data_IF_634355696911
#
_entry.id   IF_634355696911
#
_cell.length_a   1.000
_cell.length_b   1.000
_cell.length_c   1.000
_cell.angle_alpha   90.00
_cell.angle_beta   90.00
_cell.angle_gamma   90.00
#
_symmetry.space_group_name_H-M   'P 1'
#
loop_
_entity.id
_entity.type
_entity.pdbx_description
1 polymer ?
#
# COMPACT_ATOMS: atom_id res chain seq x y z
N UNK A 1 -5.31 10.61 -30.09
CA UNK A 1 -4.15 10.88 -29.42
C UNK A 1 -3.57 9.62 -28.66
N UNK A 2 -2.39 9.09 -29.01
CA UNK A 2 -2.19 7.80 -28.49
C UNK A 2 -1.10 8.01 -27.18
N UNK A 3 -0.90 6.72 -26.34
CA UNK A 3 -0.73 6.60 -25.24
C UNK A 3 1.22 7.02 -24.98
N UNK A 4 1.74 6.79 -25.94
CA UNK A 4 3.27 7.44 -26.23
C UNK A 4 3.13 9.24 -26.22
N UNK A 5 1.79 10.16 -26.85
CA UNK A 5 1.80 11.33 -26.87
C UNK A 5 1.81 11.96 -25.33
N UNK A 6 0.23 11.40 -25.10
CA UNK A 6 -0.12 11.59 -23.04
C UNK A 6 1.05 11.74 -22.21
N UNK A 7 1.97 10.92 -22.60
CA UNK A 7 3.14 10.51 -21.92
C UNK A 7 4.24 11.58 -21.99
N UNK A 8 4.54 11.43 -23.35
CA UNK A 8 5.75 12.80 -23.84
C UNK A 8 5.27 13.80 -23.07
N UNK A 9 3.91 14.23 -22.96
CA UNK A 9 3.22 15.96 -22.41
C UNK A 9 3.40 15.47 -20.76
N UNK A 10 3.35 14.67 -20.42
CA UNK A 10 3.19 14.34 -18.64
C UNK A 10 4.57 14.65 -17.65
N UNK A 11 5.50 15.07 -18.58
CA UNK A 11 6.77 15.13 -18.23
C UNK A 11 7.66 14.39 -17.57
N UNK A 12 7.01 13.15 -17.37
CA UNK A 12 7.78 12.03 -17.30
C UNK A 12 8.66 11.82 -18.36
N UNK A 13 10.23 11.29 -17.97
CA UNK A 13 11.04 10.86 -19.32
C UNK A 13 11.19 9.25 -19.16
N UNK A 14 10.57 8.52 -20.38
CA UNK A 14 11.03 7.20 -20.22
C UNK A 14 10.21 6.56 -21.05
N UNK A 15 10.00 5.63 -21.60
CA UNK A 15 9.52 4.62 -22.31
C UNK A 15 8.29 3.98 -21.80
N UNK A 16 7.17 4.04 -22.31
CA UNK A 16 6.02 3.83 -21.65
C UNK A 16 6.11 2.03 -22.37
N UNK A 17 6.28 1.95 -23.29
CA UNK A 17 6.25 0.35 -22.68
C UNK A 17 7.15 -0.75 -22.06
N UNK A 18 8.22 0.09 -21.36
CA UNK A 18 8.48 -0.91 -19.88
C UNK A 18 8.07 -0.41 -19.15
N UNK A 19 6.75 0.02 -19.18
CA UNK A 19 6.25 0.22 -17.68
C UNK A 19 4.82 -0.48 -17.85
N UNK A 20 4.57 -1.56 -17.34
CA UNK A 20 3.30 -2.66 -17.01
C UNK A 20 2.56 -3.12 -15.62
N UNK A 21 1.34 -2.28 -15.68
CA UNK A 21 0.43 -2.70 -14.48
C UNK A 21 0.11 -1.03 -14.07
N UNK A 22 -0.54 -1.18 -12.76
CA UNK A 22 -1.15 0.00 -11.92
C UNK A 22 -0.29 0.70 -10.99
N UNK A 23 -0.98 1.80 -11.13
CA UNK A 23 0.19 3.01 -10.23
C UNK A 23 0.06 4.11 -10.69
N UNK A 24 1.09 5.13 -10.17
CA UNK A 24 1.23 6.61 -10.01
C UNK A 24 2.47 7.01 -10.39
N UNK A 25 2.98 8.07 -11.18
CA UNK A 25 3.74 8.28 -11.53
C UNK A 25 3.72 9.86 -11.25
N UNK A 26 4.72 10.63 -10.87
CA UNK A 26 4.91 11.81 -10.64
C UNK A 26 5.65 12.36 -11.39
N UNK A 27 5.24 14.21 -12.26
CA UNK A 27 5.97 14.58 -12.88
C UNK A 27 7.45 14.98 -12.69
N UNK A 28 8.28 15.02 -13.90
CA UNK A 28 9.77 15.02 -13.38
C UNK A 28 10.59 13.46 -13.09
N UNK A 29 9.47 12.43 -13.04
CA UNK A 29 10.17 11.21 -13.28
C UNK A 29 10.97 10.35 -13.81
N UNK A 30 11.81 9.75 -14.19
CA UNK A 30 13.19 9.40 -14.92
C UNK A 30 12.84 7.73 -14.95
N UNK A 31 12.12 6.86 -15.76
CA UNK A 31 12.00 5.69 -16.07
C UNK A 31 12.52 4.74 -17.29
N UNK A 32 13.86 4.91 -16.97
CA UNK A 32 14.97 4.23 -18.02
C UNK A 32 14.61 2.14 -18.01
N UNK A 33 14.29 2.04 -16.62
CA UNK A 33 14.46 0.01 -16.52
C UNK A 33 12.90 0.19 -17.04
N UNK A 34 12.48 -0.89 -16.24
CA UNK A 34 11.46 -2.47 -16.49
C UNK A 34 10.41 -1.60 -15.16
N UNK A 35 9.11 -1.36 -15.23
CA UNK A 35 8.31 -0.93 -13.83
C UNK A 35 7.34 -1.37 -14.17
N UNK A 36 7.06 -2.71 -13.28
CA UNK A 36 6.04 -3.44 -13.61
C UNK A 36 4.80 -3.97 -12.34
N UNK A 37 3.63 -4.47 -12.52
CA UNK A 37 2.75 -5.05 -11.09
C UNK A 37 2.16 -3.67 -10.98
N UNK A 38 2.34 -3.37 -9.46
CA UNK A 38 1.75 -1.94 -8.43
C UNK A 38 3.00 -1.22 -8.53
N UNK A 39 2.66 0.16 -8.44
CA UNK A 39 4.06 0.84 -8.40
C UNK A 39 3.55 2.55 -7.90
N UNK A 40 4.27 3.44 -7.00
CA UNK A 40 4.53 4.69 -7.27
C UNK A 40 6.24 5.10 -7.55
N UNK A 41 5.56 6.09 -8.35
CA UNK A 41 7.28 6.44 -8.65
C UNK A 41 7.37 8.07 -7.73
N UNK A 42 8.27 8.94 -7.43
CA UNK A 42 8.03 9.92 -6.66
C UNK A 42 8.92 10.94 -8.00
N UNK A 43 8.75 12.34 -7.94
CA UNK A 43 9.18 13.02 -8.45
C UNK A 43 10.85 13.26 -8.47
N UNK A 44 11.68 13.73 -9.83
CA UNK A 44 12.76 13.72 -9.46
C UNK A 44 13.67 12.04 -9.13
N UNK A 45 12.88 11.13 -8.94
CA UNK A 45 13.52 9.95 -8.98
C UNK A 45 13.86 9.06 -10.45
N UNK A 46 15.39 8.49 -10.28
CA UNK A 46 15.50 7.89 -11.61
C UNK A 46 15.34 6.34 -11.70
N UNK A 47 14.92 5.58 -12.48
CA UNK A 47 15.10 4.14 -12.51
C UNK A 47 15.90 3.79 -14.20
N UNK A 48 17.31 3.41 -13.91
CA UNK A 48 17.66 3.78 -15.10
C UNK A 48 17.93 2.12 -15.52
N UNK A 49 18.15 2.34 -16.58
CA UNK A 49 18.25 1.05 -17.67
C UNK A 49 18.84 -0.20 -17.08
N UNK A 50 18.18 -1.30 -17.41
CA UNK A 50 18.54 -2.74 -16.95
C UNK A 50 17.95 -3.15 -15.71
N UNK A 51 17.36 -2.35 -14.92
CA UNK A 51 16.54 -2.31 -14.09
C UNK A 51 15.45 -3.03 -14.36
N UNK A 52 14.99 -4.29 -12.80
CA UNK A 52 13.83 -4.40 -13.13
C UNK A 52 12.86 -4.16 -11.49
N UNK A 53 11.91 -3.64 -11.73
CA UNK A 53 11.16 -2.98 -10.66
C UNK A 53 9.81 -3.38 -11.02
N UNK A 54 9.76 -4.26 -9.59
CA UNK A 54 8.44 -5.07 -9.63
C UNK A 54 7.76 -4.39 -7.78
N UNK A 55 6.33 -4.50 -8.15
CA UNK A 55 5.30 -4.06 -6.62
C UNK A 55 6.36 -3.52 -5.63
N UNK A 56 6.63 -1.99 -6.38
CA UNK A 56 7.45 -0.93 -5.44
C UNK A 56 6.75 0.29 -5.19
N UNK A 57 7.19 0.88 -4.01
CA UNK A 57 6.52 2.43 -4.17
C UNK A 57 7.93 3.30 -3.90
N UNK A 58 8.40 4.17 -4.43
CA UNK A 58 9.41 4.92 -4.35
C UNK A 58 9.71 6.22 -4.34
N UNK A 59 9.84 6.65 -3.27
CA UNK A 59 9.74 8.12 -3.13
C UNK A 59 10.58 9.53 -4.16
N UNK A 60 10.30 11.05 -3.62
CA UNK A 60 11.03 11.50 -4.15
C UNK A 60 12.27 11.52 -4.19
N UNK A 61 13.35 12.10 -5.23
CA UNK A 61 14.44 12.35 -5.09
C UNK A 61 15.83 10.99 -4.96
N UNK A 62 15.32 9.91 -5.19
CA UNK A 62 15.58 8.23 -5.39
C UNK A 62 16.31 7.97 -6.35
N UNK A 63 17.32 7.00 -6.36
CA UNK A 63 18.36 6.21 -7.42
C UNK A 63 18.08 5.16 -7.56
N UNK A 64 17.66 4.20 -8.55
CA UNK A 64 17.58 3.24 -9.16
C UNK A 64 18.20 2.47 -9.67
N UNK A 65 19.87 2.68 -9.41
CA UNK A 65 21.34 2.34 -10.96
C UNK A 65 20.74 1.33 -11.38
N UNK A 66 21.48 1.60 -12.58
CA UNK A 66 21.64 0.35 -13.87
C UNK A 66 21.37 -1.16 -13.02
N UNK A 67 20.64 -2.27 -13.58
CA UNK A 67 20.47 -3.28 -13.20
C UNK A 67 20.43 -3.71 -11.94
N UNK A 68 19.89 -2.75 -11.77
CA UNK A 68 19.05 -3.30 -9.91
C UNK A 68 17.47 -4.24 -10.17
N UNK A 69 17.86 -4.98 -9.34
CA UNK A 69 15.69 -5.75 -8.74
C UNK A 69 15.16 -5.52 -7.66
N UNK A 70 14.41 -5.25 -8.02
CA UNK A 70 13.59 -4.75 -6.91
C UNK A 70 12.15 -5.48 -6.75
N UNK A 71 11.57 -6.14 -5.92
CA UNK A 71 10.82 -7.13 -5.43
C UNK A 71 10.93 -8.10 -5.56
N UNK A 72 12.35 -8.70 -5.45
CA UNK A 72 12.90 -9.78 -6.13
C UNK A 72 12.58 -10.57 -4.82
N UNK A 73 12.24 -12.09 -5.75
CA UNK A 73 11.07 -12.94 -4.85
C UNK A 73 11.87 -13.55 -3.86
N UNK A 74 11.06 -13.79 -2.31
CA UNK A 74 11.72 -14.53 -1.45
C UNK A 74 11.91 -16.19 -1.85
N UNK A 75 13.60 -16.04 -1.29
CA UNK A 75 14.36 -17.46 -1.73
C UNK A 75 13.87 -18.56 -0.53
N UNK A 76 12.96 -19.86 -0.62
CA UNK A 76 12.41 -20.33 0.04
C UNK A 76 13.18 -21.66 0.03
N UNK A 77 13.97 -21.93 1.04
CA UNK A 77 15.17 -22.93 1.14
C UNK A 77 15.06 -24.28 1.64
N UNK A 78 13.72 -24.49 2.31
CA UNK A 78 13.41 -25.58 2.74
C UNK A 78 12.03 -26.20 1.58
N UNK A 79 12.26 -25.94 0.39
CA UNK A 79 11.02 -26.71 -0.22
C UNK A 79 11.68 -28.10 -0.11
N UNK A 80 10.88 -29.07 -0.56
CA UNK A 80 11.04 -30.30 -1.27
C UNK A 80 11.09 -30.10 -2.61
N UNK A 81 11.20 -29.73 -3.43
CA UNK A 81 11.67 -28.77 -4.46
C UNK A 81 11.33 -27.41 -5.10
N UNK A 82 12.18 -27.21 -5.97
CA UNK A 82 12.73 -25.82 -6.81
C UNK A 82 11.83 -25.65 -7.90
N UNK A 83 11.36 -26.56 -8.23
CA UNK A 83 10.34 -26.40 -9.64
C UNK A 83 8.87 -25.24 -9.28
N UNK A 84 8.32 -24.93 -10.47
CA UNK A 84 7.10 -23.67 -9.77
C UNK A 84 5.85 -25.16 -9.04
N UNK A 85 5.80 -26.35 -9.30
CA UNK A 85 4.47 -26.76 -9.39
C UNK A 85 4.69 -27.92 -7.59
N UNK A 86 6.41 -27.60 -6.44
CA UNK A 86 6.29 -27.61 -5.62
C UNK A 86 5.98 -26.37 -4.75
N UNK A 87 5.55 -25.14 -5.52
CA UNK A 87 4.78 -23.98 -4.58
C UNK A 87 3.49 -24.09 -4.46
N UNK A 88 3.12 -23.54 -3.48
CA UNK A 88 1.64 -23.22 -2.84
C UNK A 88 1.09 -22.31 -3.86
N UNK A 89 0.85 -22.36 -5.18
CA UNK A 89 0.46 -21.41 -6.45
C UNK A 89 -0.43 -22.25 -6.89
N UNK A 90 -0.77 -21.33 -7.65
CA UNK A 90 -1.46 -22.18 -8.64
C UNK A 90 -0.92 -22.08 -10.04
N UNK A 91 -0.37 -23.06 -10.25
CA UNK A 91 0.09 -23.97 -11.92
C UNK A 91 -0.52 -24.21 -13.07
N UNK A 92 -0.40 -23.82 -14.14
CA UNK A 92 -1.27 -24.53 -15.43
C UNK A 92 -0.18 -25.38 -15.90
N UNK A 93 -0.60 -26.73 -15.86
CA UNK A 93 -0.01 -27.80 -16.20
C UNK A 93 -0.01 -28.07 -18.08
N UNK A 94 0.38 -27.94 -18.78
CA UNK A 94 0.48 -28.08 -20.02
C UNK A 94 0.04 -29.68 -20.43
N UNK A 95 0.46 -30.15 -19.59
CA UNK A 95 -0.18 -31.63 -20.34
C UNK A 95 -0.61 -32.56 -19.23
N UNK A 96 -1.08 -34.10 -18.96
CA UNK A 96 -2.33 -34.64 -18.52
C UNK A 96 -1.19 -35.09 -16.99
N UNK A 97 0.37 -34.96 -17.06
CA UNK A 97 0.94 -35.18 -15.72
C UNK A 97 0.95 -33.91 -14.57
N UNK A 98 1.42 -32.81 -15.48
CA UNK A 98 0.93 -32.02 -14.67
C UNK A 98 -0.35 -31.13 -14.20
N UNK A 99 -1.36 -31.04 -15.00
CA UNK A 99 -2.81 -31.19 -14.28
C UNK A 99 -3.28 -31.77 -13.07
N UNK A 100 -2.38 -33.34 -13.01
CA UNK A 100 -2.48 -34.21 -11.83
C UNK A 100 -2.35 -33.56 -10.55
N UNK A 101 -0.84 -32.96 -10.37
CA UNK A 101 -0.09 -32.21 -9.57
C UNK A 101 -1.32 -31.21 -8.92
N UNK A 102 -1.85 -31.23 -7.47
CA UNK A 102 -3.08 -29.99 -7.61
C UNK A 102 -2.13 -29.53 -6.07
N UNK A 103 -1.77 -28.26 -6.67
CA UNK A 103 -1.52 -27.29 -4.75
C UNK A 103 -2.49 -26.83 -4.33
N UNK A 104 -2.07 -27.04 -2.99
CA UNK A 104 -2.93 -26.43 -2.19
C UNK A 104 -3.31 -24.96 -2.15
N UNK A 105 -4.30 -24.29 -2.01
CA UNK A 105 -4.80 -22.54 -1.65
C UNK A 105 -4.55 -22.14 -0.82
N UNK A 106 -3.71 -22.65 0.41
CA UNK A 106 -2.87 -22.07 1.25
C UNK A 106 -1.86 -21.04 0.90
N UNK A 107 -2.56 -19.68 0.41
CA UNK A 107 -1.75 -18.57 -0.03
C UNK A 107 -0.92 -17.86 1.39
N UNK A 108 0.39 -18.21 1.24
CA UNK A 108 1.32 -16.71 1.87
C UNK A 108 0.81 -15.51 1.11
N UNK A 109 0.82 -14.28 1.71
CA UNK A 109 0.47 -12.90 1.12
C UNK A 109 1.80 -12.83 -0.02
N UNK A 110 1.14 -12.88 -0.88
CA UNK A 110 2.15 -12.89 -2.32
C UNK A 110 1.86 -11.50 -2.91
N UNK A 111 3.27 -11.14 -3.73
CA UNK A 111 3.42 -10.10 -4.30
C UNK A 111 3.50 -8.51 -3.47
N UNK A 112 4.37 -9.25 -2.32
CA UNK A 112 4.90 -8.27 -1.22
C UNK A 112 5.34 -6.89 -2.44
N UNK A 113 4.95 -5.49 -1.11
CA UNK A 113 4.97 -4.38 -1.73
C UNK A 113 6.52 -3.83 -0.98
N UNK A 114 7.19 -3.27 -1.92
CA UNK A 114 8.48 -2.82 -1.50
C UNK A 114 8.69 -1.20 -1.55
N UNK A 115 9.13 -1.02 -0.16
CA UNK A 115 8.55 0.45 -0.05
C UNK A 115 10.35 1.05 -0.29
N UNK A 116 10.60 2.21 -0.96
CA UNK A 116 12.24 2.91 -0.84
C UNK A 116 11.42 4.10 -0.97
N UNK A 117 12.53 4.73 0.42
CA UNK A 117 12.00 6.14 1.14
C UNK A 117 12.32 7.23 -0.17
N UNK A 118 12.52 8.55 0.28
CA UNK A 118 12.94 9.22 -0.77
C UNK A 118 14.25 9.91 -0.39
N UNK A 119 15.13 10.36 -1.39
CA UNK A 119 16.53 10.19 -1.07
C UNK A 119 17.51 9.02 -1.10
N UNK A 120 16.76 8.20 -1.16
CA UNK A 120 17.45 6.66 -1.47
C UNK A 120 18.28 6.70 -2.89
N UNK A 121 19.47 5.97 -2.30
CA UNK A 121 20.69 5.89 -3.60
C UNK A 121 20.63 4.12 -3.54
N UNK A 122 20.32 3.20 -4.62
CA UNK A 122 20.16 1.88 -4.67
C UNK A 122 21.33 1.86 -5.69
N UNK A 123 22.75 1.45 -5.13
CA UNK A 123 23.29 1.35 -6.16
C UNK A 123 23.59 -0.26 -7.05
N UNK A 124 24.45 -0.06 -7.91
CA UNK A 124 24.22 -0.99 -9.52
C UNK A 124 24.34 -2.22 -8.68
N UNK A 125 23.27 -3.34 -9.71
CA UNK A 125 23.38 -4.67 -9.31
C UNK A 125 22.94 -5.05 -7.79
N UNK A 126 22.18 -4.08 -7.21
CA UNK A 126 21.59 -4.39 -6.22
C UNK A 126 20.08 -5.11 -5.91
N UNK A 127 20.53 -6.23 -4.98
CA UNK A 127 19.11 -7.07 -4.84
C UNK A 127 18.20 -6.31 -3.90
N UNK A 128 17.14 -6.06 -3.98
CA UNK A 128 15.92 -6.08 -3.20
C UNK A 128 15.26 -6.99 -2.65
N UNK A 129 15.30 -7.73 -1.76
CA UNK A 129 14.01 -8.41 -2.02
C UNK A 129 12.20 -7.95 -1.41
N UNK A 130 11.59 -8.57 -2.04
CA UNK A 130 9.72 -8.82 -1.91
C UNK A 130 9.48 -8.05 -0.42
N UNK A 131 9.09 -7.35 -0.01
CA UNK A 131 8.40 -6.71 1.18
C UNK A 131 9.25 -5.59 2.19
N UNK A 132 10.45 -5.49 1.88
CA UNK A 132 11.55 -4.57 2.08
C UNK A 132 10.93 -3.38 2.19
N UNK A 133 11.03 -2.83 3.15
CA UNK A 133 11.28 -1.18 3.67
C UNK A 133 12.53 -0.51 3.54
N UNK A 134 12.79 0.91 2.95
CA UNK A 134 13.81 1.30 2.77
C UNK A 134 13.68 2.58 3.31
N UNK A 135 14.49 2.69 4.48
CA UNK A 135 14.23 4.17 5.07
C UNK A 135 14.53 4.97 4.29
N UNK A 136 14.15 6.51 3.99
CA UNK A 136 14.76 7.83 3.75
C UNK A 136 15.96 8.18 3.72
N UNK A 137 16.65 8.56 2.41
CA UNK A 137 17.80 8.84 2.87
C UNK A 137 18.93 7.88 2.55
N UNK A 138 18.41 6.47 2.61
CA UNK A 138 19.65 5.20 3.09
C UNK A 138 20.05 5.33 1.79
N UNK A 139 21.73 4.20 1.67
CA UNK A 139 22.62 3.92 0.72
C UNK A 139 23.16 2.93 0.55
N UNK A 140 22.35 2.10 -0.62
CA UNK A 140 22.22 0.38 -0.48
C UNK A 140 23.59 0.59 -1.64
N UNK A 141 24.86 -0.32 -1.11
CA UNK A 141 25.80 -0.03 -1.86
C UNK A 141 25.51 -1.09 -3.26
N UNK A 142 26.55 -1.14 -4.72
CA UNK A 142 25.97 -1.91 -5.62
C UNK A 142 26.64 -3.06 -4.89
N UNK A 143 26.04 -4.43 -5.79
CA UNK A 143 25.73 -5.47 -5.50
C UNK A 143 25.32 -6.28 -3.97
N UNK A 144 25.07 -5.39 -3.50
CA UNK A 144 24.12 -5.70 -1.90
C UNK A 144 22.98 -6.46 -2.43
N UNK A 145 22.93 -7.71 -1.52
CA UNK A 145 21.43 -8.40 -1.32
C UNK A 145 20.68 -7.89 -0.26
N UNK A 146 19.66 -7.04 -0.13
CA UNK A 146 19.05 -6.31 0.52
C UNK A 146 17.62 -7.60 1.14
N UNK A 147 17.56 -8.05 2.42
CA UNK A 147 16.41 -9.23 2.71
C UNK A 147 15.84 -8.69 3.85
N UNK A 148 16.11 -7.35 4.68
CA UNK A 148 15.45 -7.16 5.62
C UNK A 148 15.29 -5.49 5.53
N UNK A 149 14.14 -4.81 6.49
CA UNK A 149 14.35 -3.53 6.32
C UNK A 149 15.00 -2.69 6.97
N UNK A 150 15.72 -1.67 5.89
CA UNK A 150 17.08 -0.23 6.20
C UNK A 150 16.57 0.77 6.40
N UNK A 151 17.19 1.03 7.74
CA UNK A 151 16.94 2.16 8.77
C UNK A 151 17.27 3.80 7.53
N UNK A 152 16.19 4.40 8.19
CA UNK A 152 16.84 5.64 7.37
C UNK A 152 18.05 6.35 7.63
N UNK A 153 18.62 7.00 6.83
CA UNK A 153 19.83 7.30 6.40
C UNK A 153 21.03 6.48 6.70
N UNK A 154 20.77 5.04 7.00
CA UNK A 154 21.59 3.92 7.08
C UNK A 154 22.45 3.56 5.40
N UNK A 155 23.90 3.07 5.53
CA UNK A 155 24.67 2.67 5.03
C UNK A 155 24.46 1.10 4.95
N UNK A 156 24.46 0.37 3.42
CA UNK A 156 24.32 -0.97 3.55
C UNK A 156 25.26 -1.65 2.89
N UNK A 157 26.15 -3.08 2.78
CA UNK A 157 26.34 -3.45 1.56
C UNK A 157 26.48 -4.77 2.43
N UNK A 158 26.89 -6.11 1.08
CA UNK A 158 27.45 -7.28 1.29
C UNK A 158 25.65 -8.24 0.75
N UNK A 159 25.94 -9.58 0.52
CA UNK A 159 25.08 -10.51 0.52
C UNK A 159 24.73 -11.13 1.40
N UNK A 160 24.20 -11.50 2.87
CA UNK A 160 23.16 -10.35 2.87
C UNK A 160 23.55 -9.34 3.35
N UNK A 161 22.93 -7.98 3.05
CA UNK A 161 23.56 -6.88 3.53
C UNK A 161 23.82 -6.30 5.15
N UNK A 162 24.34 -5.86 4.99
CA UNK A 162 24.45 -5.79 6.56
C UNK A 162 24.29 -3.79 6.80
N UNK A 163 23.75 -3.39 7.76
CA UNK A 163 24.23 -1.77 8.02
C UNK A 163 26.09 -1.36 7.96
N UNK A 164 26.59 -0.93 8.01
CA UNK A 164 27.95 -0.73 7.59
C UNK A 164 27.87 0.92 8.75
N UNK A 165 27.14 1.78 9.22
CA UNK A 165 26.94 2.66 9.49
C UNK A 165 25.99 3.85 8.99
N UNK A 166 25.77 5.02 9.30
CA UNK A 166 25.19 6.00 8.73
C UNK A 166 25.54 7.38 8.28
N UNK A 167 24.88 8.06 6.66
CA UNK A 167 25.66 8.93 6.47
C UNK A 167 25.85 10.55 7.36
N UNK A 168 24.82 10.48 8.53
CA UNK A 168 25.48 11.17 9.31
C UNK A 168 25.14 10.74 11.18
N UNK A 169 25.51 11.67 12.04
CA UNK A 169 24.86 11.46 13.48
C UNK A 169 23.74 11.20 13.52
N UNK A 170 22.92 10.73 14.92
CA UNK A 170 21.56 10.63 15.42
C UNK A 170 20.78 11.74 14.98
N UNK A 171 21.20 13.16 15.67
CA UNK A 171 20.42 14.33 15.78
C UNK A 171 20.53 14.68 14.60
N UNK A 172 21.41 15.03 13.92
CA UNK A 172 21.30 15.31 12.38
C UNK A 172 20.17 14.12 11.45
N UNK A 173 20.53 13.25 11.54
CA UNK A 173 19.24 12.31 11.22
C UNK A 173 17.93 12.52 11.37
N UNK A 174 17.65 12.88 12.72
CA UNK A 174 16.54 13.38 13.12
C UNK A 174 16.00 14.54 12.85
N UNK A 175 16.78 15.44 12.28
CA UNK A 175 16.96 16.66 11.96
C UNK A 175 15.84 16.40 10.43
N UNK A 176 16.52 16.03 9.82
CA UNK A 176 16.85 15.49 8.29
C UNK A 176 15.43 14.85 7.90
N UNK A 177 14.75 13.82 8.95
CA UNK A 177 13.79 12.96 8.82
C UNK A 177 12.57 14.22 9.26
N UNK A 178 12.70 15.11 10.27
CA UNK A 178 11.37 15.67 10.99
C UNK A 178 11.30 16.65 9.95
N UNK A 179 12.08 16.81 9.19
CA UNK A 179 11.97 18.28 7.80
C UNK A 179 11.39 17.89 6.44
N UNK A 180 11.25 16.36 6.44
CA UNK A 180 10.99 15.59 4.95
C UNK A 180 10.87 16.63 3.81
N UNK A 181 12.33 16.95 3.40
CA UNK A 181 12.56 17.91 3.14
C UNK A 181 12.62 17.65 1.49
N UNK A 182 12.24 16.80 1.35
CA UNK A 182 11.51 15.98 -0.55
C UNK A 182 10.67 16.09 -0.34
N UNK A 183 9.41 16.97 0.14
CA UNK A 183 8.18 17.52 0.13
C UNK A 183 8.31 19.17 -0.28
N UNK A 184 8.96 19.69 0.16
CA UNK A 184 9.06 21.07 -0.14
C UNK A 184 10.23 21.45 -1.37
N UNK A 185 10.16 22.74 -2.09
CA UNK A 185 11.17 23.09 -2.40
C UNK A 185 12.11 23.90 -2.16
N UNK A 186 13.14 22.93 -1.99
CA UNK A 186 14.56 23.55 -1.85
C UNK A 186 15.62 24.34 -2.41
N UNK A 187 14.94 25.04 -3.60
CA UNK A 187 15.68 25.55 -5.12
C UNK A 187 16.64 26.50 -4.55
N UNK A 188 15.83 27.16 -3.39
CA UNK A 188 16.09 28.67 -3.01
C UNK A 188 16.97 28.19 -1.72
N UNK A 189 17.05 27.23 -1.20
CA UNK A 189 18.07 26.98 -0.27
C UNK A 189 19.70 26.10 -1.30
N UNK A 190 19.06 25.51 -1.87
CA UNK A 190 20.35 25.53 -2.71
C UNK A 190 21.35 26.32 -3.57
N UNK A 191 20.48 27.36 -3.98
CA UNK A 191 21.23 28.32 -4.99
C UNK A 191 21.80 29.31 -3.48
N UNK A 192 21.36 29.35 -1.98
CA UNK A 192 21.71 30.12 -1.71
C UNK A 192 23.29 29.96 -0.78
N UNK A 193 23.22 28.27 -0.79
CA UNK A 193 24.59 27.64 -0.26
C UNK A 193 25.10 27.02 -1.41
N UNK A 194 24.81 27.63 -3.44
CA UNK A 194 25.87 27.34 -3.83
C UNK A 194 26.93 26.51 -4.10
N UNK A 195 27.94 27.71 -3.13
CA UNK A 195 29.42 27.45 -3.03
C UNK A 195 29.88 26.47 -2.40
N UNK A 196 29.12 25.31 -1.66
CA UNK A 196 29.20 24.68 -0.40
C UNK A 196 27.97 23.83 -0.77
N UNK A 197 27.42 23.86 -2.01
CA UNK A 197 26.41 22.84 -2.35
C UNK A 197 26.88 21.83 -3.16
N UNK A 198 28.45 21.30 -3.39
CA UNK A 198 28.43 20.20 -3.54
C UNK A 198 28.96 19.28 -2.79
N UNK A 199 28.12 18.52 -2.23
CA UNK A 199 27.76 17.39 -0.86
C UNK A 199 29.12 16.86 -0.06
N UNK A 200 30.29 16.87 -1.06
CA UNK A 200 31.31 16.32 0.13
C UNK A 200 32.49 17.37 0.37
N UNK A 201 31.69 18.44 1.21
CA UNK A 201 31.89 19.65 1.70
C UNK A 201 31.24 19.52 3.25
N UNK A 202 31.62 19.84 4.61
CA UNK A 202 30.27 20.50 5.46
C UNK A 202 29.42 21.02 5.11
N UNK A 203 28.30 20.25 5.42
CA UNK A 203 26.63 21.32 5.09
C UNK A 203 25.59 21.10 6.28
N UNK A 204 26.58 21.52 6.99
CA UNK A 204 25.59 21.59 8.57
C UNK A 204 25.07 22.96 8.34
N UNK A 205 25.47 23.95 8.25
CA UNK A 205 24.16 25.15 8.29
C UNK A 205 23.10 24.80 6.86
N UNK A 206 23.50 24.27 5.86
CA UNK A 206 21.98 23.83 4.95
C UNK A 206 21.46 22.71 5.81
N UNK A 207 21.90 21.72 6.40
CA UNK A 207 21.00 21.04 6.86
C UNK A 207 20.23 21.67 8.10
N UNK A 208 20.73 22.22 8.83
CA UNK A 208 20.15 23.40 9.92
C UNK A 208 19.44 24.29 8.96
N UNK A 209 19.25 24.74 8.01
CA UNK A 209 18.47 26.01 7.45
C UNK A 209 17.10 24.79 6.53
N UNK A 210 17.58 23.77 6.40
CA UNK A 210 16.32 22.66 5.65
C UNK A 210 15.52 22.51 7.04
N UNK A 211 16.21 22.33 8.51
CA UNK A 211 15.19 22.04 9.73
C UNK A 211 14.27 23.08 9.96
N UNK A 212 14.51 23.97 10.29
CA UNK A 212 13.99 25.58 10.25
C UNK A 212 12.71 25.33 9.90
N UNK A 213 12.10 24.48 8.11
CA UNK A 213 11.30 24.45 8.04
C UNK A 213 10.52 25.70 7.58
N UNK A 214 9.01 25.76 6.45
CA UNK A 214 8.20 27.17 6.40
C UNK A 214 8.37 26.91 4.92
N UNK A 215 9.64 26.03 4.22
CA UNK A 215 10.07 26.08 3.27
C UNK A 215 8.36 25.71 2.18
N UNK A 216 8.18 26.28 0.77
CA UNK A 216 6.92 26.26 -0.04
C UNK A 216 6.70 24.39 -0.30
N UNK A 217 5.35 24.07 -0.28
CA UNK A 217 5.14 22.67 -0.98
C UNK A 217 5.71 22.78 -1.82
N UNK A 218 6.40 21.19 -2.65
CA UNK A 218 6.81 20.68 -3.73
C UNK A 218 5.62 20.38 -4.84
N UNK A 219 4.85 21.10 -5.26
CA UNK A 219 3.55 20.68 -5.85
C UNK A 219 3.95 20.06 -7.27
N UNK A 220 3.66 18.67 -7.26
CA UNK A 220 3.81 18.16 -8.66
C UNK A 220 2.75 17.31 -9.24
N UNK A 221 2.25 17.35 -10.55
CA UNK A 221 1.17 16.67 -11.04
C UNK A 221 1.28 15.20 -11.15
N UNK A 222 0.72 14.15 -10.46
CA UNK A 222 0.26 13.29 -10.43
C UNK A 222 -0.33 11.99 -11.20
N UNK A 223 0.28 11.51 -11.88
CA UNK A 223 -0.06 10.63 -13.32
C UNK A 223 -0.44 8.95 -13.04
N UNK A 224 -2.01 8.80 -13.25
CA UNK A 224 -2.46 7.70 -12.65
C UNK A 224 -2.30 6.27 -14.21
N UNK A 225 -1.97 5.29 -14.08
CA UNK A 225 -1.74 4.56 -15.27
C UNK A 225 -1.93 3.50 -14.68
N UNK A 226 -2.45 2.85 -15.70
CA UNK A 226 -3.16 0.95 -15.93
C UNK A 226 -2.99 0.68 -17.18
N UNK A 227 -1.83 -0.09 -17.27
CA UNK A 227 -1.66 -0.80 -18.55
C UNK A 227 -2.54 -1.74 -19.34
N UNK A 228 -3.36 -2.90 -18.34
CA UNK A 228 -4.53 -3.35 -18.53
C UNK A 228 -5.16 -2.86 -19.34
N UNK A 229 -6.31 -1.78 -18.97
CA UNK A 229 -6.93 -0.91 -19.38
C UNK A 229 -6.47 0.14 -19.91
N UNK A 230 -5.20 0.34 -20.45
CA UNK A 230 -4.84 1.53 -21.62
C UNK A 230 -5.11 3.07 -20.98
N UNK A 231 -4.90 3.00 -19.51
CA UNK A 231 -5.55 4.09 -18.77
C UNK A 231 -3.78 5.36 -18.84
N UNK A 232 -3.87 5.92 -19.16
CA UNK A 232 -3.32 6.75 -18.58
C UNK A 232 -3.62 8.77 -18.48
N UNK A 233 -3.74 9.35 -17.36
CA UNK A 233 -4.12 10.41 -17.64
C UNK A 233 -4.20 10.91 -16.14
N UNK A 234 -3.68 12.44 -15.77
CA UNK A 234 -3.50 12.77 -14.70
C UNK A 234 -4.54 12.74 -13.16
N UNK A 235 -4.62 12.60 -11.86
CA UNK A 235 -5.06 12.21 -11.46
C UNK A 235 -4.94 13.40 -10.39
N UNK A 236 -5.86 14.11 -10.37
CA UNK A 236 -6.36 14.81 -9.52
C UNK A 236 -7.00 14.89 -8.13
N UNK A 237 -7.10 13.59 -7.91
CA UNK A 237 -7.46 12.77 -6.73
C UNK A 237 -6.63 13.69 -5.52
N UNK A 238 -7.01 14.04 -4.39
CA UNK A 238 -6.99 14.53 -3.09
C UNK A 238 -6.94 13.40 -1.74
N UNK A 239 -8.28 12.65 -2.21
CA UNK A 239 -8.84 11.49 -1.20
C UNK A 239 -7.99 10.33 -2.01
N UNK A 240 -7.96 9.23 -1.10
CA UNK A 240 -7.65 8.15 -1.81
C UNK A 240 -8.87 7.29 -0.64
N UNK A 241 -9.37 5.89 -1.57
CA UNK A 241 -10.26 4.90 -0.47
C UNK A 241 -9.29 3.92 -1.01
N UNK A 242 -9.05 2.95 0.41
CA UNK A 242 -8.34 1.57 0.46
C UNK A 242 -9.17 0.74 0.79
N UNK A 243 -9.18 -0.45 0.19
CA UNK A 243 -9.53 -1.54 0.77
C UNK A 243 -9.41 -2.87 0.20
N UNK A 244 -10.36 -3.37 1.13
CA UNK A 244 -10.35 -5.40 -0.21
C UNK A 244 -10.97 -5.76 -1.26
N UNK A 245 -11.33 -6.66 -1.43
CA UNK A 245 -12.39 -7.15 -3.07
C UNK A 245 -13.68 -6.54 -3.18
N UNK A 246 -14.46 -5.53 -1.94
CA UNK A 246 -15.09 -4.57 -2.41
C UNK A 246 -15.02 -3.28 -2.72
N UNK A 247 -13.71 -2.90 -2.77
CA UNK A 247 -13.13 -1.91 -3.73
C UNK A 247 -12.22 -2.10 -4.51
N UNK A 248 -11.95 -3.34 -5.07
CA UNK A 248 -11.38 -3.58 -6.24
C UNK A 248 -12.67 -3.81 -7.32
N UNK A 249 -14.17 -4.33 -6.54
CA UNK A 249 -15.21 -4.66 -7.52
C UNK A 249 -15.83 -3.40 -7.96
N UNK A 250 -15.91 -2.33 -6.71
CA UNK A 250 -15.90 -1.05 -7.62
C UNK A 250 -15.40 -0.11 -8.04
N UNK A 251 -13.58 -0.23 -8.13
CA UNK A 251 -13.13 -0.20 -9.22
C UNK A 251 -13.33 -0.39 -10.63
N UNK A 252 -13.58 -2.19 -10.55
CA UNK A 252 -13.71 -2.87 -11.72
C UNK A 252 -15.12 -2.45 -12.51
N UNK A 253 -15.93 -1.99 -11.65
CA UNK A 253 -17.10 -1.15 -11.97
C UNK A 253 -17.22 -0.01 -12.85
N UNK A 254 -16.64 1.02 -12.05
CA UNK A 254 -16.03 2.11 -12.42
C UNK A 254 -15.13 2.62 -14.24
N UNK A 255 -14.12 1.34 -14.27
CA UNK A 255 -13.88 1.26 -15.23
C UNK A 255 -14.52 0.89 -16.46
N UNK A 256 -15.84 -0.01 -16.06
CA UNK A 256 -16.82 -0.10 -17.09
C UNK A 256 -17.37 0.68 -17.08
N UNK A 257 -17.65 1.94 -16.65
CA UNK A 257 -18.95 2.89 -17.05
C UNK A 257 -20.19 2.43 -16.16
N UNK A 258 -19.75 1.29 -15.31
CA UNK A 258 -21.18 1.06 -14.08
C UNK A 258 -21.87 2.33 -13.26
N UNK A 259 -20.78 2.20 -12.51
CA UNK A 259 -21.19 3.22 -11.58
C UNK A 259 -19.36 4.15 -11.43
N UNK A 260 -19.98 5.63 -11.36
CA UNK A 260 -19.21 6.40 -10.91
C UNK A 260 -18.12 5.95 -9.25
N UNK A 261 -16.40 6.67 -9.80
CA UNK A 261 -16.09 7.16 -8.00
C UNK A 261 -16.21 7.92 -7.99
N UNK A 262 -15.91 8.33 -6.49
CA UNK A 262 -16.18 9.65 -6.11
C UNK A 262 -15.55 10.72 -6.41
N UNK A 263 -15.79 12.17 -6.41
CA UNK A 263 -15.15 12.96 -7.02
C UNK A 263 -14.22 13.38 -5.74
N UNK A 264 -13.14 13.72 -6.35
CA UNK A 264 -11.78 14.17 -5.87
C UNK A 264 -11.24 12.60 -4.68
N UNK A 265 -11.74 11.73 -5.43
CA UNK A 265 -11.06 10.36 -4.56
C UNK A 265 -10.56 9.42 -5.92
N UNK A 266 -9.61 8.88 -5.44
CA UNK A 266 -8.92 7.93 -6.21
C UNK A 266 -9.28 6.11 -5.44
N UNK A 267 -9.96 5.13 -6.29
CA UNK A 267 -9.68 3.87 -5.67
C UNK A 267 -8.61 3.03 -5.67
N UNK A 268 -7.81 2.98 -4.88
CA UNK A 268 -6.91 1.85 -4.70
C UNK A 268 -6.89 0.30 -4.25
N UNK A 269 -7.76 -0.57 -4.83
CA UNK A 269 -7.64 -1.98 -4.51
C UNK A 269 -6.63 -3.05 -3.51
N UNK A 270 -6.68 -3.45 -2.62
CA UNK A 270 -5.52 -4.03 -1.91
C UNK A 270 -6.35 -5.51 -1.36
N UNK A 271 -6.98 -6.51 -2.93
CA UNK A 271 -7.90 -7.61 -1.91
C UNK A 271 -6.76 -8.43 -1.19
N UNK A 272 -7.20 -9.23 -0.23
CA UNK A 272 -6.51 -10.27 0.36
C UNK A 272 -5.25 -9.87 1.27
N UNK A 273 -5.07 -9.28 1.92
CA UNK A 273 -4.30 -8.57 3.05
C UNK A 273 -5.31 -8.26 4.39
N UNK A 274 -5.32 -8.90 5.14
CA UNK A 274 -5.43 -8.64 6.70
C UNK A 274 -5.84 -7.63 7.41
N UNK A 275 -6.20 -7.02 7.89
CA UNK A 275 -6.08 -5.40 8.39
C UNK A 275 -4.78 -4.97 9.10
N UNK A 276 -4.07 -6.51 9.93
CA UNK A 276 -3.00 -6.14 10.43
C UNK A 276 -1.93 -6.43 9.99
N UNK A 277 -1.73 -6.74 8.62
CA UNK A 277 -0.79 -6.71 7.72
C UNK A 277 0.39 -5.46 7.85
N UNK A 278 1.27 -6.18 8.15
CA UNK A 278 2.59 -5.22 7.84
C UNK A 278 2.57 -4.35 6.56
N UNK A 279 2.29 -4.64 5.48
CA UNK A 279 1.98 -4.17 4.13
C UNK A 279 1.00 -3.58 4.03
N UNK A 280 -0.26 -3.78 4.55
CA UNK A 280 -1.40 -2.46 4.82
C UNK A 280 -1.10 -1.81 5.35
N UNK A 281 -0.39 -2.07 6.30
CA UNK A 281 0.15 -0.78 7.04
C UNK A 281 1.29 0.37 6.45
N UNK A 282 2.22 -0.02 5.93
CA UNK A 282 3.27 0.22 4.95
C UNK A 282 1.94 1.40 3.82
N UNK A 283 1.95 0.88 3.46
CA UNK A 283 0.56 1.02 2.38
C UNK A 283 0.12 2.20 2.35
N UNK A 284 -0.81 2.06 3.72
CA UNK A 284 -1.85 3.28 4.41
C UNK A 284 -0.63 4.89 4.78
N UNK A 285 0.35 4.37 4.96
CA UNK A 285 1.61 5.22 5.77
C UNK A 285 1.87 5.97 4.59
N UNK A 286 2.39 5.39 3.21
CA UNK A 286 2.83 5.58 1.76
C UNK A 286 1.48 6.48 1.39
N UNK A 287 -0.26 6.17 1.34
CA UNK A 287 -0.57 7.03 0.81
C UNK A 287 -1.29 8.05 1.38
N UNK A 288 -0.71 8.22 3.06
CA UNK A 288 -1.12 9.22 4.19
C UNK A 288 -0.16 10.15 3.87
N UNK A 289 1.20 9.94 3.21
CA UNK A 289 2.36 11.06 2.77
C UNK A 289 1.92 11.58 1.60
N UNK A 290 1.05 11.04 0.58
CA UNK A 290 0.79 11.55 -0.94
C UNK A 290 -0.04 11.79 -1.12
N UNK A 291 -1.72 11.54 -0.49
CA UNK A 291 -3.20 11.99 -0.49
C UNK A 291 -3.10 12.74 1.01
N UNK A 292 -4.21 13.94 0.94
CA UNK A 292 -4.86 14.77 1.97
C UNK A 292 -5.54 13.23 2.40
N UNK A 293 -6.17 12.37 2.27
CA UNK A 293 -7.11 12.14 3.35
C UNK A 293 -7.00 10.76 2.89
N UNK A 294 -7.43 9.67 3.39
CA UNK A 294 -7.20 8.12 3.66
C UNK A 294 -8.37 7.97 3.89
N UNK A 295 -9.61 6.83 3.43
CA UNK A 295 -10.52 6.24 3.93
C UNK A 295 -9.94 4.53 4.14
N UNK A 296 -9.85 3.92 4.70
CA UNK A 296 -9.83 2.68 5.11
C UNK A 296 -10.82 1.87 5.09
N UNK A 297 -11.62 1.21 4.09
CA UNK A 297 -12.67 0.25 3.99
C UNK A 297 -12.08 -1.04 5.08
N UNK A 298 -12.37 -0.93 6.20
CA UNK A 298 -12.07 -1.97 6.93
C UNK A 298 -12.00 -3.10 6.61
N UNK A 299 -11.75 -4.35 6.38
CA UNK A 299 -12.11 -5.59 6.08
C UNK A 299 -13.02 -6.36 7.43
N UNK A 300 -13.85 -7.29 7.32
CA UNK A 300 -14.00 -8.13 8.40
C UNK A 300 -12.81 -8.70 9.14
N UNK A 301 -12.97 -8.31 10.49
CA UNK A 301 -11.67 -9.25 11.14
C UNK A 301 -11.49 -10.59 11.27
N UNK A 302 -12.77 -11.39 10.53
CA UNK A 302 -11.98 -12.70 10.41
C UNK A 302 -11.39 -12.78 9.09
N UNK A 303 -10.68 -12.07 8.52
CA UNK A 303 -9.57 -12.04 7.11
C UNK A 303 -8.71 -12.93 8.22
N UNK A 304 -8.60 -14.57 7.56
CA UNK A 304 -7.89 -15.22 7.88
C UNK A 304 -7.49 -15.68 9.22
N UNK A 305 -7.65 -16.83 9.58
CA UNK A 305 -7.24 -17.50 10.89
C UNK A 305 -5.87 -17.42 11.33
N UNK A 306 -5.34 -16.23 11.03
CA UNK A 306 -3.64 -16.03 11.23
C UNK A 306 -3.33 -15.83 12.64
N UNK A 307 -4.09 -15.51 13.54
CA UNK A 307 -4.01 -15.44 15.12
C UNK A 307 -3.88 -16.94 15.85
N UNK A 308 -3.72 -18.29 14.78
CA UNK A 308 -3.29 -19.49 15.30
C UNK A 308 -2.23 -19.57 15.80
N UNK A 309 -1.56 -20.50 16.82
CA UNK A 309 0.06 -20.49 16.95
C UNK A 309 0.12 -21.82 16.02
N UNK A 310 0.55 -21.26 14.70
CA UNK A 310 1.09 -21.81 13.70
C UNK A 310 2.03 -20.93 12.97
N UNK A 311 3.58 -21.49 12.68
CA UNK A 311 4.21 -20.19 12.02
C UNK A 311 3.69 -19.40 10.59
N UNK A 312 3.15 -19.44 10.60
CA UNK A 312 1.78 -18.86 8.99
C UNK A 312 1.51 -17.85 9.24
N UNK A 313 1.61 -16.44 9.23
CA UNK A 313 1.32 -15.05 9.60
C UNK A 313 0.81 -14.68 8.34
N UNK A 314 0.61 -15.18 7.33
CA UNK A 314 0.28 -14.43 5.97
C UNK A 314 -0.54 -14.97 5.29
N UNK A 315 -1.65 -16.02 5.89
CA UNK A 315 -2.65 -17.08 5.19
C UNK A 315 -3.64 -16.08 4.51
N UNK A 316 -3.96 -16.37 3.52
CA UNK A 316 -5.19 -15.53 2.52
C UNK A 316 -6.26 -16.25 2.47
N UNK A 317 -6.31 -17.59 2.55
CA UNK A 317 -7.63 -18.25 3.14
C UNK A 317 -7.74 -18.84 4.76
N UNK A 318 -8.80 -18.70 4.86
CA UNK A 318 -9.57 -19.34 6.50
C UNK A 318 -9.08 -20.82 6.57
N UNK A 319 -8.17 -21.28 6.91
CA UNK A 319 -8.58 -22.83 7.22
C UNK A 319 -9.30 -23.07 8.12
N UNK A 320 -10.60 -23.74 7.90
CA UNK A 320 -11.88 -24.33 8.15
C UNK A 320 -11.53 -24.77 10.07
N UNK A 321 -10.39 -25.51 10.46
CA UNK A 321 -10.02 -26.14 10.93
C UNK A 321 -9.36 -25.13 12.50
N UNK A 322 -9.27 -23.79 11.72
CA UNK A 322 -8.32 -22.86 12.65
C UNK A 322 -9.79 -21.89 12.80
N UNK A 323 -11.28 -22.21 12.58
CA UNK A 323 -12.08 -21.21 13.21
C UNK A 323 -12.57 -21.63 14.49
N UNK A 324 -12.00 -20.98 15.63
CA UNK A 324 -12.63 -21.36 16.72
C UNK A 324 -13.01 -19.07 17.67
N UNK A 325 -13.70 -19.75 18.65
CA UNK A 325 -13.87 -18.53 18.99
C UNK A 325 -12.56 -17.62 19.97
N UNK A 326 -11.91 -18.51 20.07
CA UNK A 326 -10.55 -18.10 20.77
C UNK A 326 -9.58 -17.71 19.85
N UNK A 327 -9.72 -17.74 18.54
CA UNK A 327 -9.12 -17.43 17.44
C UNK A 327 -9.51 -16.19 16.74
N UNK A 328 -10.93 -16.22 16.65
CA UNK A 328 -11.62 -14.79 16.45
C UNK A 328 -11.48 -13.64 17.61
N UNK A 329 -11.25 -13.83 18.62
CA UNK A 329 -10.92 -12.89 19.83
C UNK A 329 -9.64 -12.41 19.25
N UNK A 330 -8.51 -13.56 19.42
CA UNK A 330 -7.06 -13.25 19.10
C UNK A 330 -7.18 -12.03 18.00
N UNK A 331 -7.63 -12.57 16.92
CA UNK A 331 -7.73 -11.66 15.21
C UNK A 331 -8.16 -10.49 15.66
N UNK A 332 -9.57 -10.48 17.02
CA UNK A 332 -9.91 -9.07 16.79
C UNK A 332 -9.51 -8.31 17.74
N UNK A 333 -8.59 -8.89 19.01
CA UNK A 333 -7.30 -7.65 19.54
C UNK A 333 -6.14 -7.07 18.53
N UNK A 334 -5.42 -7.88 17.56
CA UNK A 334 -4.83 -7.51 17.00
C UNK A 334 -5.39 -6.57 15.43
N UNK A 335 -6.68 -6.64 15.50
CA UNK A 335 -7.36 -5.99 14.54
C UNK A 335 -7.51 -4.57 15.22
N UNK A 336 -8.09 -4.69 16.29
CA UNK A 336 -8.32 -3.22 16.87
C UNK A 336 -6.75 -2.39 17.36
N UNK A 337 -5.47 -3.13 17.51
CA UNK A 337 -4.18 -2.86 17.28
C UNK A 337 -3.69 -1.90 16.16
N UNK A 338 -3.99 -2.82 15.28
CA UNK A 338 -3.93 -2.07 14.04
C UNK A 338 -4.90 -1.21 13.88
N UNK A 339 -6.14 -0.53 14.08
CA UNK A 339 -6.83 0.40 13.86
C UNK A 339 -6.65 1.71 14.57
N UNK A 340 -6.11 1.56 15.93
CA UNK A 340 -5.40 2.17 16.99
C UNK A 340 -4.03 2.72 16.13
N UNK A 341 -3.22 1.89 15.72
CA UNK A 341 -2.41 2.79 14.52
C UNK A 341 -3.17 3.52 13.79
N UNK A 342 -3.82 2.99 12.90
CA UNK A 342 -4.39 3.73 11.50
C UNK A 342 -5.04 5.08 11.42
N UNK A 343 -5.71 5.07 12.98
CA UNK A 343 -6.78 6.05 13.56
C UNK A 343 -5.49 7.40 14.41
N UNK A 344 -4.83 6.66 14.88
CA UNK A 344 -3.26 8.00 15.44
C UNK A 344 -3.09 8.77 14.55
N UNK A 345 -2.87 8.69 12.96
CA UNK A 345 -2.74 9.26 11.78
C UNK A 345 -4.43 10.32 11.74
N UNK A 346 -3.98 11.95 11.83
CA UNK A 346 -5.10 12.69 11.62
C UNK A 346 -6.54 12.68 10.22
N UNK A 347 -5.43 12.12 9.34
CA UNK A 347 -5.57 11.92 7.53
C UNK A 347 -6.86 10.72 7.61
N UNK A 348 -6.56 9.37 8.63
CA UNK A 348 -7.43 8.24 8.08
C UNK A 348 -8.41 8.45 9.09
N UNK A 349 -9.76 7.65 8.16
CA UNK A 349 -11.19 7.36 8.53
C UNK A 349 -11.27 6.00 8.04
N UNK A 350 -12.44 5.40 9.00
CA UNK A 350 -12.51 4.19 9.08
C UNK A 350 -14.03 4.03 8.38
N UNK A 351 -14.07 2.57 7.72
CA UNK A 351 -15.33 2.53 7.18
C UNK A 351 -15.57 0.86 7.55
N UNK A 352 -16.65 0.73 8.15
CA UNK A 352 -16.88 -0.56 8.24
C UNK A 352 -18.10 -1.19 7.89
N UNK A 353 -18.41 -1.29 6.14
CA UNK A 353 -19.13 -1.42 5.89
C UNK A 353 -19.47 -3.32 5.80
N UNK A 354 -18.16 -4.20 5.92
CA UNK A 354 -18.47 -5.73 6.19
C UNK A 354 -19.09 -5.79 7.42
N UNK A 355 -18.50 -5.11 8.19
CA UNK A 355 -18.99 -5.48 9.89
C UNK A 355 -20.49 -5.14 9.97
N UNK A 356 -20.98 -4.01 9.57
CA UNK A 356 -22.54 -3.56 9.50
C UNK A 356 -23.22 -4.66 8.84
N UNK A 357 -22.91 -4.80 7.81
CA UNK A 357 -23.65 -6.15 6.93
C UNK A 357 -23.74 -7.03 7.34
N UNK A 358 -22.54 -7.54 8.51
CA UNK A 358 -22.60 -8.85 8.55
C UNK A 358 -23.24 -8.98 10.02
N UNK A 359 -23.34 -7.69 10.87
CA UNK A 359 -24.46 -8.06 12.09
C UNK A 359 -25.89 -7.98 11.55
N UNK A 360 -26.19 -6.82 10.43
CA UNK A 360 -27.57 -7.50 10.07
C UNK A 360 -27.99 -8.35 9.18
N UNK A 361 -26.73 -9.46 9.18
CA UNK A 361 -27.05 -10.64 8.06
C UNK A 361 -27.63 -11.32 9.06
N UNK A 362 -26.49 -11.40 10.35
CA UNK A 362 -26.81 -12.63 11.83
C UNK A 362 -28.24 -12.10 12.37
N UNK A 363 -28.17 -10.63 12.21
CA UNK A 363 -30.04 -10.53 12.80
C UNK A 363 -31.25 -11.39 12.21
N UNK A 364 -31.02 -10.92 10.53
CA UNK A 364 -31.67 -11.57 9.71
C UNK A 364 -32.09 -12.75 9.89
N UNK A 365 -31.17 -13.36 10.21
CA UNK A 365 -30.75 -15.15 10.72
C UNK A 365 -30.71 -15.76 11.91
N UNK A 366 -31.38 -14.52 12.64
CA UNK A 366 -32.13 -15.18 13.93
C UNK A 366 -30.48 -15.48 14.66
N UNK A 367 -29.19 -15.28 14.67
CA UNK A 367 -28.08 -15.36 15.24
C UNK A 367 -27.59 -14.40 16.13
N UNK A 368 -27.17 -14.72 17.61
CA UNK A 368 -26.78 -14.19 18.85
C UNK A 368 -27.94 -13.25 19.33
N UNK A 369 -29.14 -13.71 19.13
CA UNK A 369 -30.16 -12.92 19.74
C UNK A 369 -30.69 -13.42 21.01
N UNK A 370 -30.53 -12.88 22.06
CA UNK A 370 -30.87 -12.94 23.37
C UNK A 370 -32.33 -13.42 23.46
N UNK A 371 -32.93 -13.92 24.57
CA UNK A 371 -34.34 -14.53 24.62
C UNK A 371 -35.31 -13.14 24.28
N UNK A 372 -34.89 -11.65 24.44
CA UNK A 372 -35.73 -10.66 24.44
C UNK A 372 -35.36 -10.13 22.96
N UNK A 373 -34.68 -10.59 21.71
CA UNK A 373 -34.64 -10.54 20.95
C UNK A 373 -33.45 -9.33 20.25
N UNK A 374 -32.71 -9.06 21.31
CA UNK A 374 -31.96 -8.00 21.32
C UNK A 374 -30.95 -8.67 20.88
N UNK A 375 -29.86 -7.69 19.92
CA UNK A 375 -28.53 -8.63 18.97
C UNK A 375 -27.21 -8.15 20.02
N UNK A 376 -26.55 -9.35 20.26
CA UNK A 376 -24.95 -9.22 20.60
C UNK A 376 -24.25 -9.96 20.18
N UNK A 377 -23.14 -9.92 19.21
CA UNK A 377 -22.19 -11.06 18.72
C UNK A 377 -21.35 -10.87 20.20
N UNK A 378 -20.71 -11.98 20.56
CA UNK A 378 -19.90 -12.47 21.44
C UNK A 378 -18.35 -12.12 21.37
N UNK A 379 -17.96 -10.95 20.67
CA UNK A 379 -16.41 -10.86 20.27
C UNK A 379 -16.72 -9.40 19.79
N UNK A 380 -17.37 -9.06 18.42
CA UNK A 380 -17.27 -7.74 18.52
C UNK A 380 -18.92 -7.47 17.92
N UNK A 381 -19.04 -6.06 18.07
CA UNK A 381 -20.55 -5.51 17.88
C UNK A 381 -19.97 -3.54 17.08
N UNK A 382 -20.98 -3.53 16.26
CA UNK A 382 -20.79 -2.26 15.27
C UNK A 382 -20.75 -1.28 15.96
N UNK A 383 -21.93 -1.15 17.32
CA UNK A 383 -21.98 0.12 17.56
C UNK A 383 -20.67 0.41 18.80
N UNK A 384 -19.79 -0.83 19.61
CA UNK A 384 -18.43 -0.48 19.99
C UNK A 384 -17.73 -0.06 19.14
N UNK A 385 -17.48 -0.67 18.29
CA UNK A 385 -16.55 0.30 17.70
C UNK A 385 -16.90 1.46 16.87
N UNK A 386 -17.83 1.78 16.51
CA UNK A 386 -18.60 3.53 16.37
C UNK A 386 -18.36 4.31 17.77
N UNK A 387 -18.24 4.04 19.34
CA UNK A 387 -17.76 4.86 19.93
C UNK A 387 -16.66 4.23 20.81
N UNK A 388 -15.85 3.39 20.11
CA UNK A 388 -14.02 3.66 20.49
C UNK A 388 -13.66 4.42 19.80
N UNK A 389 -13.84 4.92 18.69
CA UNK A 389 -13.40 5.56 17.10
C UNK A 389 -14.40 6.61 16.85
N UNK A 390 -15.24 6.90 17.31
CA UNK A 390 -15.79 8.42 17.47
C UNK A 390 -16.11 9.01 16.15
N UNK A 391 -15.32 10.27 15.73
CA UNK A 391 -15.56 10.92 14.53
C UNK A 391 -14.33 10.22 13.39
N UNK A 392 -13.94 8.90 13.61
CA UNK A 392 -12.32 8.64 13.25
C UNK A 392 -13.17 7.91 11.98
N UNK A 393 -14.75 7.08 12.56
CA UNK A 393 -15.49 6.26 11.88
C UNK A 393 -16.85 7.00 10.91
N UNK A 394 -17.70 6.74 10.05
CA UNK A 394 -18.60 7.03 9.52
C UNK A 394 -19.74 6.21 9.91
N UNK A 395 -20.67 6.46 10.47
CA UNK A 395 -21.62 5.27 10.89
C UNK A 395 -22.84 5.41 9.94
N UNK A 396 -22.38 3.97 9.06
CA UNK A 396 -22.76 3.85 7.91
C UNK A 396 -24.57 3.55 8.15
N UNK A 397 -25.18 3.56 8.98
CA UNK A 397 -26.55 3.27 9.41
C UNK A 397 -27.53 4.55 9.49
N UNK A 398 -26.39 5.67 9.69
CA UNK A 398 -27.03 7.46 9.43
C UNK A 398 -27.37 7.05 7.53
N UNK A 399 -26.77 6.54 6.68
CA UNK A 399 -26.79 7.14 5.24
C UNK A 399 -28.00 5.21 4.80
N UNK A 400 -28.16 4.28 5.74
CA UNK A 400 -28.17 3.34 4.83
C UNK A 400 -29.73 3.11 5.79
N UNK A 401 -30.96 3.08 5.52
CA UNK A 401 -32.04 2.84 6.55
C UNK A 401 -32.25 1.05 5.90
N UNK A 402 -31.70 0.50 5.41
CA UNK A 402 -31.61 -1.00 5.54
C UNK A 402 -30.18 -1.74 4.25
N UNK A 403 -29.08 -1.52 5.54
CA UNK A 403 -27.89 -2.27 4.72
C UNK A 403 -28.38 -3.63 3.66
N UNK A 404 -29.11 -4.49 4.47
CA UNK A 404 -29.35 -5.92 3.33
C UNK A 404 -29.98 -5.93 1.83
N UNK A 405 -30.66 -4.36 1.57
CA UNK A 405 -30.95 -4.24 0.28
C UNK A 405 -30.10 -3.52 -0.69
N UNK A 406 -28.86 -3.41 -0.08
CA UNK A 406 -27.52 -2.66 -0.55
C UNK A 406 -26.70 -3.89 -1.04
N UNK A 407 -26.87 -5.62 -0.58
CA UNK A 407 -25.93 -6.10 -0.90
C UNK A 407 -26.38 -7.54 -1.54
N UNK A 408 -25.28 -7.85 -2.25
CA UNK A 408 -25.96 -8.64 -3.84
C UNK A 408 -25.62 -10.39 -2.86
N UNK A 409 -25.14 -10.75 -1.76
CA UNK A 409 -24.37 -12.25 -1.82
C UNK A 409 -24.35 -12.26 -0.14
N UNK A 410 -24.12 -13.33 0.31
CA UNK A 410 -23.61 -13.37 1.62
C UNK A 410 -21.83 -13.13 2.29
N UNK A 411 -21.55 -12.93 1.30
CA UNK A 411 -20.32 -12.12 1.49
C UNK A 411 -20.05 -10.52 1.38
N UNK A 412 -21.28 -10.05 1.85
CA UNK A 412 -21.70 -8.53 1.50
C UNK A 412 -20.93 -7.83 0.82
N UNK A 413 -21.09 -8.06 -0.48
CA UNK A 413 -20.82 -7.46 -1.68
C UNK A 413 -21.82 -6.36 -1.88
N UNK A 414 -21.54 -5.15 -2.15
CA UNK A 414 -22.41 -4.31 -2.19
C UNK A 414 -23.14 -3.80 -3.68
N UNK A 415 -24.14 -3.48 -3.82
CA UNK A 415 -24.69 -2.97 -5.39
C UNK A 415 -24.32 -2.44 -5.78
N UNK A 416 -24.77 -1.81 -7.20
CA UNK A 416 -24.19 -0.80 -7.64
C UNK A 416 -24.69 0.35 -7.12
N UNK A 417 -25.93 0.54 -7.22
CA UNK A 417 -26.86 1.34 -5.75
C UNK A 417 -26.20 1.89 -5.17
N UNK A 418 -25.86 0.73 -4.50
CA UNK A 418 -24.31 0.99 -3.37
C UNK A 418 -23.62 1.66 -3.18
N UNK A 419 -22.87 1.34 -4.04
CA UNK A 419 -21.59 2.38 -4.45
C UNK A 419 -21.78 3.90 -5.00
N UNK A 420 -23.37 4.11 -5.66
CA UNK A 420 -22.95 5.22 -6.09
C UNK A 420 -23.91 5.85 -4.86
N UNK A 421 -24.24 5.29 -3.80
CA UNK A 421 -24.64 6.04 -2.31
C UNK A 421 -23.71 6.52 -1.55
N UNK A 422 -22.38 5.33 -1.75
CA UNK A 422 -21.11 5.86 -1.26
C UNK A 422 -20.56 6.65 -1.70
N UNK A 423 -20.68 6.78 -2.81
CA UNK A 423 -19.78 7.77 -3.63
C UNK A 423 -20.40 9.61 -3.14
N UNK A 424 -21.73 9.51 -2.98
CA UNK A 424 -22.14 10.95 -2.27
C UNK A 424 -22.01 11.04 -1.13
N UNK A 425 -21.68 10.09 -0.21
CA UNK A 425 -21.15 10.04 1.27
C UNK A 425 -19.85 10.57 1.11
N UNK A 426 -18.76 9.81 0.13
CA UNK A 426 -17.80 10.45 0.34
C UNK A 426 -17.11 11.73 -0.51
N UNK A 427 -18.02 12.43 -1.49
CA UNK A 427 -18.23 13.66 -1.22
C UNK A 427 -18.62 14.39 -0.36
N UNK A 428 -19.37 14.54 0.44
CA UNK A 428 -19.82 15.28 1.31
C UNK A 428 -19.03 15.12 3.03
N UNK A 429 -18.16 14.26 2.86
CA UNK A 429 -17.07 14.12 3.98
C UNK A 429 -16.25 15.38 4.47
N UNK A 430 -16.96 16.01 5.87
CA UNK A 430 -16.09 17.04 6.11
C UNK A 430 -14.65 16.32 6.60
N UNK A 431 -14.02 16.35 6.47
CA UNK A 431 -12.06 15.91 6.76
C UNK A 431 -11.76 16.53 8.32
#
# INVERSE_FOLDING_TARGET
MGLDVKFAESGIVGNPRTIKGDGFLEESAVINGNLNARFFVGAYSLIDSGSFVKNAFIGRFSTIEKGVQVGYNVIKEKNFSNHFFSRNLPFQGSDNYYKKIKTSRYYFEQNKYTFIGSDVLVGKGAVIQEGVVIGDGAIIHPNAYVTEDIPPYAIVSGAPARVLGYRFDAETVKKLISSEWWLHDISSLVSKYRSNAIDYHDNNDFIESLAVGGLPKLSKKIFYVNTDHGVFEENAARNMIVGPSHIERWYLFSQKGQVDKPEGYHLFPIPALSIFSAQLRSLVDWWTKWFDNVVLFVPDFRIGNVAVDLPIKDGRLVKPEAVSDDNSRKCYALALEALDYYVSTKNVRLWFWCLNGREEFNKKNGQYLNERGDYRHPIWNYQDLLEMYGERTIDIRQHFEGVLDFIVDGSIHPTNECYAKMAKIFERLNW
#
